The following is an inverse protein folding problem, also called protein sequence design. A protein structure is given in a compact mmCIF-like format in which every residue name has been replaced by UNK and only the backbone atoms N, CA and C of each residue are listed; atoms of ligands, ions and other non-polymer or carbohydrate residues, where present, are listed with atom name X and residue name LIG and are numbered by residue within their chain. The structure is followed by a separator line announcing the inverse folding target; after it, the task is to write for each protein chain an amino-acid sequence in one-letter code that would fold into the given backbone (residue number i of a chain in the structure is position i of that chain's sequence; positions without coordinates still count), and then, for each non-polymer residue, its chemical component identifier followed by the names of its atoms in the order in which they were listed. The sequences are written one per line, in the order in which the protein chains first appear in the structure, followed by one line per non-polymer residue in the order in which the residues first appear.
data_IF_928375130537
#
_entry.id   IF_928375130537
#
_cell.length_a   1.000
_cell.length_b   1.000
_cell.length_c   1.000
_cell.angle_alpha   90.00
_cell.angle_beta   90.00
_cell.angle_gamma   90.00
#
_symmetry.space_group_name_H-M   'P 1'
#
loop_
_entity.id
_entity.type
_entity.pdbx_description
1 polymer ?
#
# COMPACT_ATOMS: atom_id res chain seq x y z
N UNK A 1 4.76 -6.14 18.24
CA UNK A 1 4.78 -4.62 18.92
C UNK A 1 3.97 -4.16 19.28
N UNK A 2 3.42 -2.92 19.79
CA UNK A 2 2.28 -2.54 20.47
C UNK A 2 1.67 -1.74 20.21
N UNK A 3 2.63 -0.73 18.89
CA UNK A 3 2.02 0.26 17.93
C UNK A 3 0.68 -1.14 16.87
N UNK A 4 0.54 -1.81 16.99
CA UNK A 4 0.02 -3.26 16.37
C UNK A 4 -1.03 -3.13 16.41
N UNK A 5 -1.50 -2.59 18.21
CA UNK A 5 -2.60 -2.91 18.82
C UNK A 5 -3.70 -1.71 18.84
N UNK A 6 -2.98 -0.14 18.56
CA UNK A 6 -3.72 0.84 18.22
C UNK A 6 -4.01 1.07 16.71
N UNK A 7 -2.80 0.49 15.55
CA UNK A 7 -3.05 0.58 14.23
C UNK A 7 -4.47 -0.53 14.01
N UNK A 8 -4.44 -1.10 14.38
CA UNK A 8 -5.52 -2.35 13.96
C UNK A 8 -7.09 -1.85 14.22
N UNK A 9 -8.25 -1.46 13.21
CA UNK A 9 -9.39 -1.18 13.42
C UNK A 9 -10.11 -2.18 13.82
N UNK A 10 -11.77 -2.13 13.98
CA UNK A 10 -12.11 -2.87 14.29
C UNK A 10 -13.07 -3.61 13.18
N UNK A 11 -12.72 -2.93 11.94
CA UNK A 11 -12.98 -3.41 10.37
C UNK A 11 -11.90 -3.23 9.71
N UNK A 12 -11.46 -3.80 8.96
CA UNK A 12 -10.14 -4.17 7.86
C UNK A 12 -8.84 -4.74 8.57
N UNK A 13 -7.74 -5.32 7.93
CA UNK A 13 -6.86 -5.77 7.54
C UNK A 13 -5.83 -5.74 6.22
N UNK A 14 -4.54 -6.94 6.51
CA UNK A 14 -3.60 -6.63 5.63
C UNK A 14 -2.83 -8.10 5.81
N UNK A 15 -2.27 -8.26 4.82
CA UNK A 15 -0.70 -9.17 4.91
C UNK A 15 0.28 -8.74 5.17
N UNK A 16 0.66 -9.16 6.47
CA UNK A 16 1.96 -8.53 7.41
C UNK A 16 3.18 -8.82 6.08
N UNK A 17 4.46 -7.96 6.63
CA UNK A 17 4.87 -7.62 5.72
C UNK A 17 6.22 -9.05 5.34
N UNK A 18 6.27 -9.99 6.55
CA UNK A 18 7.47 -11.03 6.53
C UNK A 18 7.16 -11.95 7.55
N UNK A 19 7.04 -13.70 7.27
CA UNK A 19 7.41 -14.75 7.76
C UNK A 19 8.14 -15.15 7.72
N UNK A 20 9.05 -15.95 8.40
CA UNK A 20 10.16 -16.66 8.08
C UNK A 20 10.49 -17.51 10.16
N UNK A 21 10.96 -18.32 10.13
CA UNK A 21 11.24 -18.97 11.29
C UNK A 21 11.48 -17.62 12.85
N UNK A 22 10.76 -17.80 13.60
CA UNK A 22 10.63 -17.45 14.85
C UNK A 22 10.59 -15.28 14.40
N UNK A 23 10.25 -15.01 13.24
CA UNK A 23 10.26 -13.83 12.87
C UNK A 23 8.77 -13.46 12.32
N UNK A 24 8.34 -12.63 12.77
CA UNK A 24 7.15 -11.49 12.17
C UNK A 24 7.31 -10.29 11.98
N UNK A 25 7.11 -9.92 10.66
CA UNK A 25 7.55 -7.89 10.65
C UNK A 25 5.94 -7.89 10.41
N UNK A 26 5.64 -7.39 11.36
CA UNK A 26 4.04 -6.81 11.13
C UNK A 26 3.93 -5.61 10.72
N UNK A 27 4.84 -4.90 9.74
CA UNK A 27 4.30 -3.75 9.23
C UNK A 27 3.65 -3.89 7.87
N UNK A 28 2.76 -2.91 7.71
CA UNK A 28 2.23 -2.58 6.73
C UNK A 28 2.63 -2.56 5.22
N UNK A 29 2.67 -2.98 4.08
CA UNK A 29 3.45 -2.79 2.97
C UNK A 29 2.78 -2.53 2.12
N UNK A 30 2.37 -1.25 1.18
CA UNK A 30 1.50 -0.96 0.46
C UNK A 30 1.10 -2.20 -1.28
N UNK A 31 2.79 -1.94 -1.77
CA UNK A 31 3.37 -2.37 -2.92
C UNK A 31 2.28 -4.05 -2.67
N UNK A 32 3.06 -4.46 -1.86
CA UNK A 32 2.64 -6.17 -1.42
C UNK A 32 0.80 -6.55 -1.04
N UNK A 33 0.28 -5.51 -0.31
CA UNK A 33 -1.27 -5.41 -0.18
C UNK A 33 -1.92 -5.45 -1.47
N UNK A 34 -1.67 -4.45 -2.42
CA UNK A 34 -2.14 -4.07 -3.42
C UNK A 34 -1.82 -4.86 -4.64
N UNK A 35 -0.42 -5.34 -4.87
CA UNK A 35 -0.34 -6.06 -5.87
C UNK A 35 -1.11 -7.66 -5.40
N UNK A 36 -1.05 -8.05 -4.13
CA UNK A 36 -1.60 -8.90 -4.06
C UNK A 36 -3.23 -9.06 -4.49
N UNK A 37 -4.09 -8.02 -4.60
CA UNK A 37 -5.41 -7.57 -5.26
C UNK A 37 -5.49 -7.68 -6.18
N UNK A 38 -4.49 -6.94 -6.84
CA UNK A 38 -4.82 -6.87 -8.42
C UNK A 38 -4.22 -8.12 -9.25
N UNK A 39 -3.38 -8.70 -8.43
CA UNK A 39 -3.25 -10.62 -8.89
C UNK A 39 -3.67 -11.87 -8.23
N UNK A 40 -5.74 -11.25 -7.98
CA UNK A 40 -6.02 -12.04 -7.08
C UNK A 40 -5.64 -13.08 -6.10
N UNK A 41 -4.69 -12.59 -5.43
CA UNK A 41 -4.05 -13.71 -4.67
C UNK A 41 -5.30 -13.79 -3.12
N UNK A 42 -5.95 -12.32 -2.92
CA UNK A 42 -6.73 -11.93 -1.68
C UNK A 42 -7.63 -13.06 -2.23
N UNK A 43 -8.33 -13.02 -1.52
CA UNK A 43 -10.19 -13.58 -1.26
C UNK A 43 -10.65 -12.11 -1.52
N UNK A 44 -12.17 -12.08 -1.85
CA UNK A 44 -12.59 -10.87 -1.85
C UNK A 44 -12.95 -10.15 -0.79
N UNK A 45 -12.83 -10.67 0.63
CA UNK A 45 -13.41 -10.57 2.11
C UNK A 45 -11.68 -9.87 2.40
N UNK A 46 -10.52 -10.09 1.79
CA UNK A 46 -9.70 -10.17 2.56
C UNK A 46 -9.06 -8.77 1.37
N UNK A 47 -9.31 -8.84 0.36
CA UNK A 47 -9.32 -7.21 -0.82
C UNK A 47 -9.96 -6.29 0.22
N UNK A 48 -11.69 -6.48 0.13
CA UNK A 48 -12.63 -5.50 0.92
C UNK A 48 -11.54 -5.00 2.47
N UNK A 49 -11.09 -5.78 2.97
CA UNK A 49 -10.31 -5.54 4.45
C UNK A 49 -9.07 -4.66 4.20
N UNK A 50 -8.33 -4.66 3.66
CA UNK A 50 -7.05 -4.35 3.19
C UNK A 50 -7.76 -2.71 2.58
N UNK A 51 -9.03 -2.56 2.12
CA UNK A 51 -9.01 -1.28 1.54
C UNK A 51 -10.02 -0.33 2.52
N UNK A 52 -10.52 -1.66 3.58
CA UNK A 52 -11.17 -0.68 4.83
C UNK A 52 -9.71 -0.47 5.70
N UNK A 53 -9.03 -1.24 5.81
CA UNK A 53 -7.92 -0.37 7.11
C UNK A 53 -7.08 0.55 6.03
N UNK A 54 -7.17 1.17 4.92
CA UNK A 54 -6.69 2.55 4.31
C UNK A 54 -7.26 3.40 4.69
N UNK A 55 -8.78 3.01 4.01
CA UNK A 55 -10.40 4.44 5.08
C UNK A 55 -10.17 4.64 6.57
N UNK A 56 -9.86 3.55 7.27
CA UNK A 56 -9.79 3.77 8.72
C UNK A 56 -8.18 3.98 9.46
N UNK A 57 -7.46 3.89 8.20
CA UNK A 57 -6.38 4.20 8.52
C UNK A 57 -5.78 5.49 7.45
N UNK A 58 -6.71 6.43 7.56
CA UNK A 58 -6.37 7.47 6.07
C UNK A 58 -5.02 8.19 6.65
N UNK A 59 -5.15 9.01 7.78
CA UNK A 59 -4.30 10.04 8.68
C UNK A 59 -2.57 9.06 8.20
N UNK A 60 -2.35 7.71 8.64
CA UNK A 60 -1.44 6.97 9.09
C UNK A 60 -1.09 6.96 7.48
N UNK A 61 -1.63 6.05 6.21
CA UNK A 61 -1.39 5.81 5.31
C UNK A 61 -1.35 6.16 4.10
N UNK A 62 -2.44 7.61 4.04
CA UNK A 62 -1.94 8.47 2.94
C UNK A 62 -1.74 10.25 3.77
N UNK A 63 -2.12 10.46 4.44
CA UNK A 63 -2.17 11.63 5.63
C UNK A 63 -2.00 12.86 4.48
N UNK A 64 -1.37 13.82 3.97
CA UNK A 64 -1.43 14.59 2.89
C UNK A 64 -0.64 14.81 2.05
N UNK A 65 0.02 13.19 1.48
CA UNK A 65 1.07 13.04 0.24
C UNK A 65 0.18 11.49 0.08
N UNK A 66 -0.74 10.77 -0.46
CA UNK A 66 -0.35 9.55 -0.86
C UNK A 66 0.60 8.71 -2.09
N UNK A 67 1.12 7.75 -1.60
CA UNK A 67 1.24 6.92 -0.18
C UNK A 67 1.72 6.46 0.44
N UNK A 68 2.24 6.02 2.26
CA UNK A 68 2.75 5.15 2.58
C UNK A 68 3.86 3.96 1.69
N UNK A 69 5.04 4.04 1.51
CA UNK A 69 5.86 2.87 1.10
C UNK A 69 5.16 1.99 2.63
N UNK A 70 5.75 2.14 3.70
CA UNK A 70 4.93 1.03 4.74
C UNK A 70 4.67 1.50 5.76
N UNK A 71 4.27 1.13 6.72
CA UNK A 71 4.02 1.60 8.37
C UNK A 71 4.16 0.83 9.07
N UNK A 72 4.49 1.03 10.55
CA UNK A 72 5.22 2.39 10.70
C UNK A 72 6.57 2.86 10.35
N UNK A 73 7.54 3.56 10.51
CA UNK A 73 8.93 3.35 10.35
C UNK A 73 9.58 3.23 11.50
N UNK A 74 11.14 2.83 11.29
CA UNK A 74 11.54 2.19 12.37
C UNK A 74 12.26 3.41 12.75
N UNK A 75 12.30 3.44 14.00
CA UNK A 75 13.47 4.13 14.77
C UNK A 75 14.19 3.54 16.04
N UNK A 76 15.03 5.40 16.38
CA UNK A 76 15.86 4.26 17.36
C UNK A 76 16.68 3.03 17.59
N UNK A 77 17.08 2.51 18.33
CA UNK A 77 17.63 0.78 18.14
C UNK A 77 17.29 -0.18 17.13
N UNK A 78 16.35 -0.06 16.89
CA UNK A 78 15.53 -0.61 15.50
C UNK A 78 16.07 -0.20 14.41
N UNK A 79 15.92 1.17 13.95
CA UNK A 79 16.90 1.75 13.27
C UNK A 79 18.07 1.49 12.86
N UNK A 80 18.91 1.45 13.66
CA UNK A 80 20.78 1.60 14.06
C UNK A 80 20.62 -0.15 13.59
N UNK A 81 20.09 -1.35 13.91
CA UNK A 81 20.30 -2.24 13.95
C UNK A 81 19.82 -2.94 12.54
N UNK A 82 18.81 -2.56 12.33
CA UNK A 82 17.88 -3.06 10.83
C UNK A 82 18.73 -2.56 9.43
N UNK A 83 18.31 -1.03 9.46
CA UNK A 83 19.36 -0.15 8.66
C UNK A 83 20.60 -0.67 8.41
N UNK A 84 21.15 -0.76 9.55
CA UNK A 84 22.63 -0.79 9.44
C UNK A 84 23.22 1.19 9.58
N UNK A 85 22.58 1.67 10.28
CA UNK A 85 22.53 3.16 10.51
C UNK A 85 22.31 3.95 9.01
N UNK A 86 21.43 3.13 8.00
CA UNK A 86 21.81 4.01 6.67
C UNK A 86 20.95 5.23 6.75
N UNK A 87 21.78 5.86 6.26
CA UNK A 87 21.49 7.66 6.39
C UNK A 87 20.02 7.98 5.17
N UNK A 88 20.06 7.56 4.57
CA UNK A 88 19.18 7.95 3.77
C UNK A 88 17.53 7.24 4.05
N UNK A 89 17.55 6.43 5.07
CA UNK A 89 16.26 5.44 5.73
C UNK A 89 15.98 5.93 6.78
N UNK A 90 15.91 7.59 7.25
CA UNK A 90 15.72 8.24 8.31
C UNK A 90 14.24 7.91 8.73
N UNK A 91 14.12 7.90 9.66
CA UNK A 91 12.65 8.25 10.22
C UNK A 91 11.68 8.74 9.31
N UNK A 92 10.72 8.27 9.09
CA UNK A 92 9.77 8.60 7.90
C UNK A 92 9.82 9.03 6.63
N UNK A 93 11.28 8.51 6.36
CA UNK A 93 12.26 9.00 5.21
C UNK A 93 12.09 7.97 4.11
N UNK A 94 11.96 8.21 2.55
CA UNK A 94 12.55 7.09 1.89
C UNK A 94 11.81 5.73 1.99
N UNK A 95 12.61 4.76 2.23
CA UNK A 95 12.22 3.87 2.41
C UNK A 95 11.64 2.90 3.68
N UNK A 96 12.06 4.07 4.91
CA UNK A 96 11.20 3.70 6.09
C UNK A 96 10.21 4.68 6.50
N UNK A 97 9.21 4.56 5.58
CA UNK A 97 8.30 5.19 5.74
C UNK A 97 7.77 6.43 5.37
N UNK A 98 8.55 6.86 3.79
CA UNK A 98 8.77 7.82 3.22
C UNK A 98 6.98 7.49 2.05
N UNK A 99 6.16 8.63 1.94
CA UNK A 99 5.49 8.87 1.13
C UNK A 99 5.54 8.91 -0.13
N UNK A 100 5.30 7.88 -1.17
CA UNK A 100 6.07 8.02 -2.73
C UNK A 100 4.27 8.12 -4.04
N UNK A 101 5.05 9.35 -4.13
CA UNK A 101 3.63 9.55 -5.35
C UNK A 101 3.65 8.57 -6.50
N UNK A 102 4.09 7.73 -6.49
CA UNK A 102 4.19 6.48 -7.81
C UNK A 102 3.29 5.43 -7.23
N UNK A 103 3.18 5.42 -5.73
CA UNK A 103 1.93 4.26 -5.59
C UNK A 103 0.59 4.57 -5.72
N UNK A 104 0.31 5.59 -6.01
CA UNK A 104 -1.03 6.05 -6.20
C UNK A 104 -2.00 5.24 -7.19
N UNK A 105 -1.29 5.03 -8.30
CA UNK A 105 -2.01 4.35 -9.21
C UNK A 105 -2.62 3.15 -9.30
N UNK A 106 -1.67 1.97 -8.06
CA UNK A 106 -2.20 0.82 -7.61
C UNK A 106 -3.19 1.35 -6.75
N UNK A 107 -3.26 2.41 -5.86
CA UNK A 107 -4.23 2.22 -4.73
C UNK A 107 -5.36 2.89 -5.86
N UNK A 108 -5.46 3.68 -7.22
CA UNK A 108 -6.70 3.67 -7.98
C UNK A 108 -6.93 2.28 -8.66
N UNK A 109 -5.99 1.45 -9.47
CA UNK A 109 -6.65 -0.09 -9.28
C UNK A 109 -7.20 -0.87 -8.74
N UNK A 110 -7.05 -0.78 -7.71
CA UNK A 110 -7.26 -1.50 -6.44
C UNK A 110 -8.77 -1.33 -6.32
N UNK A 111 -8.64 0.57 -5.93
CA UNK A 111 -10.28 1.00 -5.85
C UNK A 111 -11.19 0.82 -6.84
N UNK A 112 -10.56 0.79 -7.99
CA UNK A 112 -11.59 0.59 -9.40
C UNK A 112 -11.67 -0.47 -9.64
N UNK A 113 -11.00 -1.36 -8.98
CA UNK A 113 -11.59 -3.05 -9.07
C UNK A 113 -12.47 -3.25 -7.98
N UNK A 114 -12.64 -2.83 -6.95
CA UNK A 114 -13.46 -3.62 -6.14
C UNK A 114 -14.85 -2.53 -5.87
N UNK A 115 -14.77 -1.24 -7.12
CA UNK A 115 -16.01 -0.90 -6.90
C UNK A 115 -16.14 0.16 -6.16
N UNK A 116 -15.10 0.79 -5.53
CA UNK A 116 -14.96 1.77 -4.48
C UNK A 116 -14.08 3.17 -4.91
N UNK A 117 -14.39 3.65 -6.14
CA UNK A 117 -13.62 4.45 -6.83
C UNK A 117 -13.64 6.05 -6.05
N UNK A 118 -14.59 6.51 -4.96
CA UNK A 118 -14.11 7.33 -4.31
C UNK A 118 -13.06 7.42 -3.18
N UNK A 119 -12.29 6.03 -2.90
CA UNK A 119 -11.23 6.51 -2.22
C UNK A 119 -10.10 6.98 -2.96
N UNK A 120 -10.24 6.56 -4.35
CA UNK A 120 -8.72 6.96 -5.27
C UNK A 120 -9.36 8.32 -5.77
N UNK A 121 -10.57 8.54 -5.76
CA UNK A 121 -11.00 10.17 -6.21
C UNK A 121 -10.17 10.83 -5.07
N UNK A 122 -10.37 10.89 -3.52
CA UNK A 122 -10.11 11.48 -2.69
C UNK A 122 -8.51 11.48 -2.69
N UNK A 123 -8.08 10.35 -3.13
CA UNK A 123 -6.63 10.43 -2.59
C UNK A 123 -5.58 11.19 -3.99
N UNK A 124 -6.19 11.29 -5.23
CA UNK A 124 -6.37 12.32 -6.56
C UNK A 124 -6.23 13.63 -6.01
N UNK A 125 -7.17 13.95 -4.99
CA UNK A 125 -7.63 15.14 -4.95
C UNK A 125 -6.55 15.82 -3.85
N UNK A 126 -6.09 14.70 -3.20
CA UNK A 126 -4.97 14.80 -1.45
C UNK A 126 -3.41 15.29 -2.76
N UNK A 127 -3.29 14.42 -4.02
CA UNK A 127 -1.77 14.61 -4.58
C UNK A 127 -1.60 16.02 -5.41
N UNK A 128 -2.80 16.14 -5.95
CA UNK A 128 -3.11 17.19 -6.78
C UNK A 128 -3.05 18.72 -6.22
N UNK A 129 -3.32 19.10 -4.69
CA UNK A 129 -2.91 19.85 -4.08
C UNK A 129 -1.59 20.65 -4.21
N UNK A 130 -0.27 19.53 -4.67
CA UNK A 130 1.12 19.75 -4.23
C UNK A 130 1.83 19.02 -5.50
N UNK A 131 1.24 18.09 -6.10
CA UNK A 131 1.86 17.14 -6.62
C UNK A 131 3.21 18.54 -7.53
N UNK A 132 2.17 19.12 -8.92
CA UNK A 132 2.51 19.86 -9.47
C UNK A 132 3.59 21.01 -8.73
N UNK A 133 3.21 21.61 -8.11
CA UNK A 133 3.82 22.68 -7.25
C UNK A 133 5.30 22.40 -6.89
N UNK A 134 5.70 21.01 -5.92
CA UNK A 134 6.28 20.59 -5.66
C UNK A 134 7.47 20.27 -6.99
N UNK A 135 6.79 20.03 -8.14
CA UNK A 135 7.93 19.96 -9.02
C UNK A 135 8.16 18.42 -9.34
N UNK A 136 6.72 17.05 -8.88
CA UNK A 136 7.15 15.99 -9.03
C UNK A 136 8.00 15.08 -8.29
N UNK A 137 7.92 15.49 -7.08
CA UNK A 137 9.57 15.08 -6.48
C UNK A 137 9.48 13.21 -6.28
N UNK A 138 10.33 12.70 -6.13
CA UNK A 138 10.60 11.58 -5.88
C UNK A 138 9.89 10.58 -4.95
N UNK A 139 9.81 11.27 -3.58
CA UNK A 139 9.10 10.90 -2.37
C UNK A 139 9.05 12.00 -1.37
N UNK A 140 8.15 12.07 -0.69
CA UNK A 140 7.76 13.09 0.36
C UNK A 140 8.43 12.65 2.03
N UNK A 141 8.67 13.06 3.10
CA UNK A 141 9.32 12.88 4.40
C UNK A 141 8.01 13.28 5.38
N UNK A 142 8.14 12.46 6.57
CA UNK A 142 7.84 12.99 7.66
C UNK A 142 6.39 11.90 8.21
N UNK A 143 5.56 12.20 9.32
CA UNK A 143 4.60 11.16 9.48
C UNK A 143 3.20 11.29 8.24
N UNK A 144 2.73 12.56 8.20
CA UNK A 144 1.90 13.28 7.24
C UNK A 144 2.17 12.96 5.79
N UNK A 145 3.58 12.70 5.16
CA UNK A 145 4.01 13.05 4.24
C UNK A 145 3.94 14.68 3.58
N UNK A 146 4.53 15.06 4.47
CA UNK A 146 4.60 17.01 4.42
C UNK A 146 5.50 17.44 3.90
N UNK A 147 6.76 17.13 3.98
CA UNK A 147 8.05 17.38 3.56
C UNK A 147 8.77 16.64 2.73
N UNK A 148 8.96 17.52 1.07
CA UNK A 148 9.91 16.85 0.03
C UNK A 148 10.47 16.55 0.65
N UNK A 149 11.00 14.72 -0.32
CA UNK A 149 12.17 14.04 0.81
C UNK A 149 13.46 15.05 0.89
N UNK A 150 13.93 14.41 1.94
CA UNK A 150 15.91 14.87 2.01
C UNK A 150 16.92 14.75 1.03
N UNK A 151 16.36 13.82 -0.18
CA UNK A 151 17.06 13.53 -0.96
C UNK A 151 16.31 13.41 -2.45
N UNK A 152 14.97 13.67 -2.17
CA UNK A 152 13.63 13.46 -3.54
C UNK A 152 14.63 14.21 -4.99
N UNK A 153 14.55 13.67 -6.00
CA UNK A 153 14.75 13.94 -7.03
C UNK A 153 13.39 14.41 -7.90
N UNK A 154 13.56 16.11 -8.21
CA UNK A 154 12.19 17.10 -8.59
C UNK A 154 12.05 16.11 -10.43
N UNK A 155 10.71 15.91 -10.57
CA UNK A 155 10.34 15.87 -12.23
C UNK A 155 11.06 13.95 -11.74
N UNK A 156 10.57 13.54 -11.14
CA UNK A 156 11.06 12.13 -10.71
C UNK A 156 9.70 11.21 -11.99
N UNK A 157 10.15 10.73 -13.13
CA UNK A 157 9.35 9.79 -14.06
C UNK A 157 7.96 9.07 -13.89
N UNK A 158 8.66 8.32 -12.94
CA UNK A 158 7.28 7.62 -12.55
C UNK A 158 6.68 8.30 -11.40
N UNK A 159 6.94 9.59 -10.94
CA UNK A 159 5.73 10.17 -9.88
C UNK A 159 4.53 11.43 -10.83
N UNK A 160 5.52 10.92 -12.42
CA UNK A 160 5.12 11.65 -13.25
C UNK A 160 3.22 10.95 -13.67
N UNK A 161 4.41 9.78 -14.07
CA UNK A 161 3.42 8.71 -14.90
C UNK A 161 2.77 7.64 -13.84
N UNK A 162 2.96 7.63 -12.14
CA UNK A 162 2.03 7.10 -11.96
C UNK A 162 0.90 8.22 -11.57
N UNK A 163 1.03 9.35 -11.53
CA UNK A 163 -0.42 10.29 -11.91
C UNK A 163 -1.02 10.06 -12.91
N UNK A 164 -0.27 9.80 -14.04
CA UNK A 164 -1.03 10.19 -15.05
C UNK A 164 -1.67 8.34 -15.60
N UNK A 165 -1.28 7.61 -14.96
CA UNK A 165 -2.06 6.59 -14.62
C UNK A 165 -3.08 6.26 -13.45
N UNK A 166 -3.23 7.02 -12.79
CA UNK A 166 -4.36 6.76 -12.38
C UNK A 166 -5.49 7.80 -12.81
N UNK A 167 -5.31 8.85 -13.42
CA UNK A 167 -6.21 9.42 -13.75
C UNK A 167 -6.84 9.20 -14.97
N UNK A 168 -5.96 8.06 -15.84
CA UNK A 168 -6.04 7.32 -16.82
C UNK A 168 -7.24 5.96 -16.57
N UNK A 169 -7.05 5.45 -15.35
CA UNK A 169 -8.17 4.44 -14.87
C UNK A 169 -9.15 4.87 -14.23
N UNK A 170 -9.21 6.19 -13.46
CA UNK A 170 -10.57 6.65 -13.25
C UNK A 170 -10.91 7.07 -14.30
N UNK A 171 -10.53 7.84 -15.24
CA UNK A 171 -11.35 8.21 -16.88
C UNK A 171 -12.27 6.82 -17.65
N UNK A 172 -11.31 5.99 -18.06
CA UNK A 172 -11.91 4.60 -18.16
C UNK A 172 -10.98 3.42 -17.62
N UNK A 173 -12.03 3.02 -16.87
CA UNK A 173 -11.98 1.47 -16.32
C UNK A 173 -11.76 0.46 -16.96
N UNK A 174 -11.91 0.27 -18.24
CA UNK A 174 -11.95 -0.96 -18.81
C UNK A 174 -9.59 -1.09 -19.04
N UNK A 175 -9.39 0.00 -18.72
CA UNK A 175 -7.69 -0.08 -18.70
C UNK A 175 -7.43 -0.71 -17.59
N UNK A 176 -7.93 -1.29 -16.75
CA UNK A 176 -7.86 -2.31 -15.14
C UNK A 176 -7.19 -3.36 -16.11
N UNK A 177 -8.11 -4.08 -17.04
CA UNK A 177 -7.95 -5.37 -17.87
C UNK A 177 -5.93 -5.72 -17.68
N UNK A 178 -5.08 -4.77 -18.21
CA UNK A 178 -3.92 -4.61 -18.62
C UNK A 178 -2.95 -4.60 -16.94
N UNK A 179 -3.68 -4.25 -16.17
CA UNK A 179 -2.53 -4.78 -14.88
C UNK A 179 -3.43 -5.68 -13.49
N UNK A 180 -4.66 -6.09 -13.67
CA UNK A 180 -5.13 -7.09 -12.58
C UNK A 180 -5.61 -8.32 -13.26
N UNK A 181 -5.62 -9.19 -13.02
CA UNK A 181 -6.30 -10.57 -13.11
C UNK A 181 -7.82 -10.46 -12.21
N UNK A 182 -8.74 -11.34 -13.32
CA UNK A 182 -9.80 -11.54 -12.59
C UNK A 182 -10.06 -12.93 -11.95
N UNK A 183 -10.91 -12.28 -10.67
CA UNK A 183 -11.53 -13.51 -9.60
C UNK A 183 -11.66 -14.54 -10.16
N UNK A 184 -11.34 -15.65 -9.70
CA UNK A 184 -11.55 -17.16 -10.23
C UNK A 184 -13.10 -17.27 -9.62
N UNK A 185 -14.14 -16.87 -10.47
CA UNK A 185 -15.40 -17.16 -10.35
C UNK A 185 -15.78 -18.94 -10.48
N UNK A 186 -14.77 -19.59 -11.12
CA UNK A 186 -15.17 -21.32 -10.08
C UNK A 186 -14.05 -21.91 -9.63
N UNK A 187 -14.02 -22.01 -8.21
CA UNK A 187 -13.66 -22.78 -7.60
C UNK A 187 -15.48 -22.93 -6.61
N UNK A 188 -16.51 -23.04 -6.88
CA UNK A 188 -17.21 -23.93 -5.89
C UNK A 188 -17.61 -24.79 -5.98
N UNK A 189 -16.57 -25.89 -5.99
CA UNK A 189 -16.34 -27.32 -5.66
C UNK A 189 -15.26 -27.23 -5.00
N UNK A 190 -15.14 -27.24 -3.39
CA UNK A 190 -14.57 -27.42 -2.72
C UNK A 190 -13.37 -28.75 -2.85
N UNK A 191 -12.55 -29.01 -3.30
CA UNK A 191 -11.62 -30.66 -3.62
C UNK A 191 -12.24 -31.31 -2.08
N UNK A 192 -12.95 -31.97 -2.29
CA UNK A 192 -13.47 -32.98 -1.16
C UNK A 192 -12.15 -33.78 -0.54
N UNK A 193 -11.61 -32.67 0.41
CA UNK A 193 -10.73 -33.76 1.14
C UNK A 193 -10.87 -35.09 2.03
N UNK A 194 -10.46 -36.02 0.91
CA UNK A 194 -10.52 -37.35 1.30
C UNK A 194 -9.38 -38.02 2.64
N UNK A 195 -10.27 -37.83 3.61
CA UNK A 195 -9.08 -37.94 4.63
C UNK A 195 -8.36 -39.13 4.75
N UNK A 196 -7.40 -39.05 4.93
CA UNK A 196 -6.59 -40.34 4.93
C UNK A 196 -6.70 -41.26 6.15
N UNK A 197 -6.46 -42.53 5.52
CA UNK A 197 -7.05 -43.84 6.34
C UNK A 197 -5.73 -44.12 6.98
N UNK A 198 -4.83 -43.24 8.03
CA UNK A 198 -4.20 -44.05 8.64
C UNK A 198 -4.65 -45.14 9.81
N UNK A 199 -4.26 -46.17 9.71
CA UNK A 199 -5.03 -47.14 10.81
C UNK A 199 -4.44 -47.29 12.20
N UNK A 200 -4.61 -47.50 13.38
CA UNK A 200 -3.87 -47.64 14.43
C UNK A 200 -2.86 -48.26 14.93
#
# INVERSE_FOLDING_TARGET
PDWIFDFMPSRGGYFIGNVSPARMDFRWFCLGNFIAILSSLTTGEQAEAILDLVEERWEELIGEMPMKVCYPAMENQEWQIVTGCDPKNTRWSYHNGGSWPVLLWLLVAVSVKLGRPHIARRAVEVMEKRLVKDEFPEYYDGKAGRYVGKQARKFQTWSVAGYLVAKMLLDDPSNLRAVSLADDCHIRSAPVLKRSNSFP
#
